data_IF_199596825076
#
_entry.id   IF_199596825076
#
_cell.length_a   1.000
_cell.length_b   1.000
_cell.length_c   1.000
_cell.angle_alpha   90.00
_cell.angle_beta   90.00
_cell.angle_gamma   90.00
#
_symmetry.space_group_name_H-M   'P 1'
#
loop_
_entity.id
_entity.type
_entity.pdbx_description
1 polymer ?
#
# COMPACT_ATOMS: atom_id res chain seq x y z
N UNK A 1 4.60 -28.15 18.56
CA UNK A 1 5.19 -27.84 17.02
C UNK A 1 5.38 -26.71 16.26
N UNK A 2 5.17 -25.41 17.06
CA UNK A 2 4.73 -24.15 16.60
C UNK A 2 6.03 -23.20 16.47
N UNK A 3 6.67 -23.49 17.67
CA UNK A 3 8.20 -22.56 17.22
C UNK A 3 8.99 -23.01 16.60
N UNK A 4 9.13 -23.97 15.80
CA UNK A 4 10.35 -24.63 14.73
C UNK A 4 9.93 -23.64 13.65
N UNK A 5 8.51 -23.62 13.02
CA UNK A 5 8.27 -22.96 12.36
C UNK A 5 8.16 -21.81 11.74
N UNK A 6 7.54 -20.76 12.78
CA UNK A 6 8.42 -19.85 13.03
C UNK A 6 9.69 -18.87 12.93
N UNK A 7 10.53 -19.99 13.60
CA UNK A 7 12.34 -19.77 13.19
C UNK A 7 12.72 -19.64 12.16
N UNK A 8 11.92 -20.62 11.52
CA UNK A 8 12.69 -20.91 9.59
C UNK A 8 11.95 -19.75 8.75
N UNK A 9 10.91 -19.24 8.90
CA UNK A 9 10.06 -18.64 8.13
C UNK A 9 10.81 -17.20 8.75
N UNK A 10 11.22 -16.78 9.75
CA UNK A 10 11.96 -15.90 10.27
C UNK A 10 13.23 -15.57 9.80
N UNK A 11 13.83 -17.04 10.04
CA UNK A 11 15.55 -16.93 9.20
C UNK A 11 15.16 -16.98 7.82
N UNK A 12 14.48 -17.25 6.70
CA UNK A 12 14.24 -17.50 5.63
C UNK A 12 14.20 -15.72 5.14
N UNK A 13 13.34 -15.05 5.81
CA UNK A 13 12.66 -13.88 5.39
C UNK A 13 14.32 -12.54 5.54
N UNK A 14 15.15 -12.81 6.91
CA UNK A 14 15.95 -12.06 7.12
C UNK A 14 17.26 -12.74 6.53
N UNK A 15 17.60 -13.78 5.18
CA UNK A 15 18.62 -13.64 4.34
C UNK A 15 18.72 -13.81 3.23
N UNK A 16 16.71 -13.87 3.40
CA UNK A 16 16.87 -12.77 1.33
C UNK A 16 17.08 -11.41 1.41
N UNK A 17 16.28 -10.69 2.66
CA UNK A 17 16.67 -8.90 2.66
C UNK A 17 18.25 -8.81 2.87
N UNK A 18 19.17 -9.41 3.19
CA UNK A 18 20.68 -9.57 3.49
C UNK A 18 21.41 -9.72 2.34
N UNK A 19 20.85 -10.54 1.10
CA UNK A 19 21.52 -10.76 0.03
C UNK A 19 20.86 -9.13 -0.99
N UNK A 20 19.82 -9.22 -0.27
CA UNK A 20 19.32 -7.47 -1.38
C UNK A 20 20.09 -6.32 -1.02
N UNK A 21 20.31 -6.25 0.66
CA UNK A 21 21.04 -5.20 1.00
C UNK A 21 22.83 -5.40 0.13
N UNK A 22 23.43 -6.13 0.16
CA UNK A 22 24.25 -6.36 -0.58
C UNK A 22 24.77 -6.10 -2.12
N UNK A 23 23.74 -6.49 -2.92
CA UNK A 23 23.51 -6.82 -4.19
C UNK A 23 23.13 -5.55 -4.82
N UNK A 24 22.74 -4.29 -3.92
CA UNK A 24 21.64 -3.30 -4.55
C UNK A 24 23.04 -2.12 -3.76
N UNK A 25 24.22 -2.92 -2.94
CA UNK A 25 24.63 -1.35 -1.75
C UNK A 25 23.50 -0.32 -1.26
N UNK A 26 22.73 -1.01 -0.69
CA UNK A 26 21.94 -0.60 0.03
C UNK A 26 22.14 -0.24 1.54
N UNK A 27 22.02 1.60 1.83
CA UNK A 27 22.67 1.93 3.16
C UNK A 27 21.76 1.31 4.51
N UNK A 28 22.54 0.85 5.93
CA UNK A 28 21.41 0.78 6.40
C UNK A 28 20.97 1.71 7.49
N UNK A 29 21.10 2.92 6.93
CA UNK A 29 20.78 4.39 7.75
C UNK A 29 19.34 4.45 7.93
N UNK A 30 18.79 4.55 8.99
CA UNK A 30 17.81 4.97 8.89
C UNK A 30 17.06 5.92 8.26
N UNK A 31 16.02 5.43 6.92
CA UNK A 31 15.67 6.12 6.16
C UNK A 31 15.14 7.57 6.24
N UNK A 32 15.01 8.46 6.47
CA UNK A 32 14.24 9.41 6.73
C UNK A 32 13.27 9.68 6.21
N UNK A 33 12.57 9.80 7.20
CA UNK A 33 11.45 9.60 7.25
C UNK A 33 10.55 10.78 6.66
N UNK A 34 10.99 10.73 5.02
CA UNK A 34 10.14 12.08 3.52
C UNK A 34 8.61 11.60 3.70
N UNK A 35 7.64 12.38 3.57
CA UNK A 35 6.69 12.51 3.42
C UNK A 35 6.47 12.02 1.75
N UNK A 36 5.51 10.74 1.12
CA UNK A 36 4.93 10.29 0.15
C UNK A 36 3.98 11.34 -0.43
N UNK A 37 4.22 11.86 -1.37
CA UNK A 37 3.77 12.72 -2.39
C UNK A 37 2.66 12.06 -3.54
N UNK A 38 1.58 12.44 -3.76
CA UNK A 38 1.01 12.05 -4.84
C UNK A 38 1.39 11.27 -6.12
N UNK A 39 2.40 12.16 -6.45
CA UNK A 39 3.30 12.01 -7.76
C UNK A 39 3.76 10.77 -7.17
N UNK A 40 4.68 9.95 -6.30
CA UNK A 40 5.33 8.72 -6.14
C UNK A 40 4.29 7.45 -6.01
N UNK A 41 3.15 8.16 -5.45
CA UNK A 41 1.98 6.79 -6.22
C UNK A 41 1.59 6.81 -7.63
N UNK A 42 1.91 7.55 -8.83
CA UNK A 42 1.76 7.53 -9.92
C UNK A 42 2.87 6.62 -10.41
N UNK A 43 4.00 7.05 -9.98
CA UNK A 43 5.14 5.88 -10.02
C UNK A 43 5.29 4.97 -9.84
N UNK A 44 4.70 4.71 -8.64
CA UNK A 44 5.12 3.24 -7.87
C UNK A 44 3.90 2.36 -8.57
N UNK A 45 2.49 2.69 -9.55
CA UNK A 45 1.58 2.40 -9.58
C UNK A 45 1.78 1.40 -10.82
N UNK A 46 2.69 2.76 -12.02
CA UNK A 46 3.30 2.64 -13.22
C UNK A 46 4.22 1.38 -13.03
N UNK A 47 5.03 1.83 -12.13
CA UNK A 47 5.71 0.17 -11.95
C UNK A 47 5.00 -0.87 -11.78
N UNK A 48 4.00 -1.19 -10.70
CA UNK A 48 3.95 -2.39 -10.45
C UNK A 48 3.19 -2.82 -12.09
N UNK A 49 2.33 -1.49 -12.89
CA UNK A 49 2.06 -2.03 -13.62
C UNK A 49 2.89 -2.63 -14.71
N UNK A 50 4.13 -2.14 -14.74
CA UNK A 50 5.27 -2.69 -16.04
C UNK A 50 6.05 -3.47 -15.56
N UNK A 51 6.00 -3.82 -14.18
CA UNK A 51 6.68 -5.35 -13.87
C UNK A 51 5.95 -6.50 -13.95
N UNK A 52 6.17 -7.12 -14.72
CA UNK A 52 5.94 -8.44 -15.44
C UNK A 52 6.56 -9.42 -14.63
N UNK A 53 8.34 -8.97 -14.08
CA UNK A 53 9.24 -10.24 -13.74
C UNK A 53 8.55 -11.02 -12.27
N UNK A 54 7.85 -11.85 -12.28
CA UNK A 54 8.21 -13.03 -11.56
C UNK A 54 7.58 -12.75 -9.92
N UNK A 55 6.84 -11.84 -9.75
CA UNK A 55 6.07 -11.54 -8.22
C UNK A 55 4.87 -11.92 -8.31
N UNK A 56 3.85 -11.50 -8.74
CA UNK A 56 2.16 -11.41 -9.21
C UNK A 56 1.94 -12.53 -10.41
N UNK A 57 1.55 -13.51 -9.97
CA UNK A 57 0.58 -14.74 -10.82
C UNK A 57 -0.46 -14.42 -11.81
N UNK A 58 -1.21 -13.03 -11.10
CA UNK A 58 -2.39 -12.63 -11.94
C UNK A 58 -2.37 -11.40 -12.17
N UNK A 59 -3.05 -10.98 -12.98
CA UNK A 59 -3.50 -9.46 -13.07
C UNK A 59 -4.13 -8.31 -11.91
N UNK A 60 -5.02 -9.44 -11.19
CA UNK A 60 -5.57 -9.67 -10.50
C UNK A 60 -4.92 -8.91 -9.13
N UNK A 61 -3.84 -9.57 -9.02
CA UNK A 61 -2.86 -9.19 -7.94
C UNK A 61 -2.10 -7.68 -7.92
N UNK A 62 -1.87 -7.46 -9.31
CA UNK A 62 -1.53 -5.80 -9.42
C UNK A 62 -2.18 -5.28 -9.31
N UNK A 63 -3.61 -5.29 -9.25
CA UNK A 63 -4.55 -4.67 -8.94
C UNK A 63 -5.03 -4.44 -7.48
N UNK A 64 -4.65 -5.35 -6.47
CA UNK A 64 -4.62 -5.60 -5.36
C UNK A 64 -3.38 -4.60 -4.94
N UNK A 65 -2.26 -4.69 -5.23
CA UNK A 65 -1.15 -4.42 -4.79
C UNK A 65 -1.31 -2.50 -5.18
N UNK A 66 -2.07 -2.60 -6.47
CA UNK A 66 -2.36 -0.35 -6.39
C UNK A 66 -3.03 0.02 -5.99
N UNK A 67 -4.17 -1.09 -5.25
CA UNK A 67 -5.51 -0.22 -4.16
C UNK A 67 -4.67 -0.12 -2.87
N UNK A 68 -4.22 -1.22 -2.88
CA UNK A 68 -3.42 -1.52 -1.33
C UNK A 68 -2.39 -0.18 -1.06
N UNK A 69 -1.73 0.19 -2.08
CA UNK A 69 -1.15 1.14 -1.70
C UNK A 69 -1.28 2.36 -1.89
N UNK A 70 -2.26 2.88 -2.52
CA UNK A 70 -3.14 4.22 -2.48
C UNK A 70 -3.92 4.32 -0.99
N UNK A 71 -4.40 3.11 -0.71
CA UNK A 71 -5.22 3.27 0.33
C UNK A 71 -4.13 3.27 1.42
N UNK A 72 -2.89 2.52 1.74
CA UNK A 72 -1.93 3.23 2.58
C UNK A 72 -1.74 4.29 3.24
N UNK A 73 -2.09 5.32 1.89
CA UNK A 73 -1.75 6.58 2.44
C UNK A 73 -2.88 7.38 2.96
N UNK A 74 -4.43 6.86 2.73
CA UNK A 74 -5.26 7.21 3.65
C UNK A 74 -4.98 6.56 4.67
N UNK A 75 -4.45 6.10 5.18
CA UNK A 75 -4.35 4.87 6.74
C UNK A 75 -2.95 5.62 7.20
N UNK A 76 -2.24 6.21 6.65
CA UNK A 76 -1.31 6.57 7.59
C UNK A 76 -0.19 5.43 7.18
N UNK A 77 0.06 4.79 6.31
CA UNK A 77 0.29 3.38 6.24
C UNK A 77 0.38 2.41 7.32
N UNK A 78 -0.78 2.78 8.44
CA UNK A 78 -1.00 2.15 9.58
C UNK A 78 -1.75 0.37 8.83
N UNK A 79 -1.00 -0.44 9.07
CA UNK A 79 -1.59 -1.86 8.35
C UNK A 79 -2.30 -2.50 9.59
N UNK A 80 -2.78 -2.21 10.46
CA UNK A 80 -3.67 -2.29 11.13
C UNK A 80 -5.68 -1.82 11.12
N UNK A 81 -5.45 -0.58 10.34
CA UNK A 81 -6.63 0.23 10.27
C UNK A 81 -6.49 -0.12 8.36
N UNK A 82 -5.56 -0.63 7.42
CA UNK A 82 -5.72 -1.14 6.43
C UNK A 82 -6.24 -2.54 6.11
N UNK A 83 -5.74 -3.49 7.33
CA UNK A 83 -6.40 -5.02 7.61
C UNK A 83 -7.76 -4.30 7.90
N UNK A 84 -8.25 -3.87 8.85
CA UNK A 84 -9.75 -3.63 8.61
C UNK A 84 -10.84 -2.66 7.59
N UNK A 85 -10.22 -2.29 6.95
CA UNK A 85 -10.70 -1.55 5.80
C UNK A 85 -12.37 -2.59 5.14
N UNK A 86 -13.18 -2.06 5.12
CA UNK A 86 -14.26 -2.97 4.57
C UNK A 86 -14.80 -2.16 3.66
N UNK A 87 -15.56 -2.62 2.98
CA UNK A 87 -16.53 -1.81 1.66
C UNK A 87 -17.57 -0.97 2.08
N UNK A 88 -17.99 -0.93 3.38
CA UNK A 88 -18.86 -0.32 4.49
C UNK A 88 -18.13 0.87 4.68
N UNK A 89 -17.01 0.77 4.86
CA UNK A 89 -16.14 1.95 5.01
C UNK A 89 -15.87 3.49 3.74
N UNK A 90 -16.26 2.81 3.06
CA UNK A 90 -15.53 3.64 1.31
C UNK A 90 -17.35 4.29 1.28
N UNK A 91 -17.07 5.56 1.21
CA UNK A 91 -18.01 6.43 0.80
C UNK A 91 -18.06 6.80 -1.16
N UNK A 92 -19.08 6.58 -1.79
CA UNK A 92 -18.78 6.61 -3.26
C UNK A 92 -19.86 7.95 -3.59
N UNK A 93 -18.99 8.70 -4.37
CA UNK A 93 -20.67 10.02 -4.59
C UNK A 93 -19.82 9.81 -6.39
N UNK A 94 -21.05 10.66 -7.18
CA UNK A 94 -20.30 10.98 -8.57
C UNK A 94 -20.68 12.40 -8.08
N UNK A 95 -19.50 12.96 -8.79
CA UNK A 95 -19.01 14.56 -8.77
C UNK A 95 -19.41 14.86 -10.20
N UNK A 96 -19.90 15.98 -10.36
CA UNK A 96 -19.78 16.63 -11.68
C UNK A 96 -18.75 17.11 -11.93
N UNK A 97 -17.94 16.78 -13.20
CA UNK A 97 -16.56 17.26 -13.75
C UNK A 97 -16.80 18.94 -14.03
N UNK A 98 -15.71 19.56 -13.14
CA UNK A 98 -15.67 20.77 -12.99
C UNK A 98 -15.22 21.45 -14.43
N UNK A 99 -14.91 20.75 -15.24
CA UNK A 99 -14.57 21.09 -16.90
C UNK A 99 -15.85 21.07 -17.40
N UNK A 100 -16.90 20.54 -17.37
CA UNK A 100 -18.08 19.82 -17.61
C UNK A 100 -18.29 18.55 -18.68
N UNK A 101 -17.11 17.80 -18.16
CA UNK A 101 -16.69 16.30 -18.75
C UNK A 101 -17.83 15.38 -18.58
N UNK A 102 -17.35 14.44 -18.51
CA UNK A 102 -18.24 13.24 -17.78
C UNK A 102 -18.40 12.79 -16.20
N UNK A 103 -19.73 12.45 -15.32
CA UNK A 103 -19.45 12.97 -14.13
C UNK A 103 -17.87 11.86 -13.84
N UNK A 104 -17.39 11.99 -12.70
CA UNK A 104 -16.45 11.41 -12.19
C UNK A 104 -16.53 10.82 -10.60
N UNK A 105 -16.41 9.52 -10.89
CA UNK A 105 -16.76 8.82 -9.42
C UNK A 105 -15.60 9.34 -8.32
N UNK A 106 -15.85 9.73 -7.05
CA UNK A 106 -15.11 10.06 -6.01
C UNK A 106 -15.66 8.91 -4.94
N UNK A 107 -14.25 8.38 -4.47
CA UNK A 107 -14.49 7.38 -3.72
C UNK A 107 -13.62 7.59 -2.32
N UNK A 108 -14.36 8.22 -1.10
CA UNK A 108 -13.65 8.10 0.19
C UNK A 108 -13.71 7.69 1.31
N UNK A 109 -12.69 7.63 1.63
CA UNK A 109 -12.41 6.87 3.31
C UNK A 109 -13.35 7.38 4.14
N UNK A 110 -14.00 6.67 4.89
CA UNK A 110 -15.29 7.38 6.05
C UNK A 110 -14.80 7.40 7.23
N UNK A 111 -14.84 8.73 7.64
CA UNK A 111 -14.74 9.03 9.53
C UNK A 111 -14.14 7.49 10.43
N UNK A 112 -14.87 7.09 10.42
CA UNK A 112 -14.77 5.12 10.98
C UNK A 112 -13.34 4.64 11.19
N UNK A 113 -12.43 5.37 9.99
CA UNK A 113 -11.20 4.17 9.80
C UNK A 113 -10.60 5.34 10.72
N UNK A 114 -10.75 7.04 10.90
CA UNK A 114 -9.67 7.37 11.25
C UNK A 114 -9.48 7.47 12.71
N UNK A 115 -10.80 6.96 13.44
CA UNK A 115 -10.94 6.49 14.85
C UNK A 115 -9.51 5.41 15.56
N UNK A 116 -9.83 4.62 14.15
CA UNK A 116 -8.75 2.99 14.10
C UNK A 116 -7.09 3.93 14.00
N UNK A 117 -7.58 4.74 13.07
CA UNK A 117 -6.14 5.55 12.95
C UNK A 117 -5.61 6.29 13.61
N UNK A 118 -5.85 6.44 15.09
CA UNK A 118 -5.89 7.32 16.15
C UNK A 118 -5.46 9.06 15.73
N UNK A 119 -5.49 9.54 14.66
CA UNK A 119 -6.08 10.55 13.93
C UNK A 119 -7.02 11.49 14.76
N UNK A 120 -7.35 12.26 15.90
CA UNK A 120 -7.77 12.84 15.87
C UNK A 120 -7.88 14.01 15.10
N UNK A 121 -8.91 14.13 14.24
CA UNK A 121 -9.22 15.49 13.15
C UNK A 121 -10.21 16.38 14.14
#
# INVERSE_FOLDING_TARGET
>A
MTHRFLNYSMKLKYGGIRKLIDKFELDEQERGKGPVYVQDLTELNETIFRTQEKRFNFGYEHIQMCLFSMLGIFTVNRLSALLSLQLKHLQFSIQKDPQGGPPVLLAEVGQTIYRNCGTHL
#
